data_IF_269884549868
#
_entry.id   IF_269884549868
#
_cell.length_a   1.000
_cell.length_b   1.000
_cell.length_c   1.000
_cell.angle_alpha   90.00
_cell.angle_beta   90.00
_cell.angle_gamma   90.00
#
_symmetry.space_group_name_H-M   'P 1'
#
loop_
_entity.id
_entity.type
_entity.pdbx_description
1 polymer ?
#
# COMPACT_ATOMS: atom_id res chain seq x y z
N UNK A 1 -1.88 20.31 -9.51
CA UNK A 1 -0.99 19.23 -8.74
C UNK A 1 -1.61 19.26 -7.53
N UNK A 2 -2.46 18.01 -7.46
CA UNK A 2 -2.81 17.58 -6.19
C UNK A 2 -2.34 16.97 -5.11
N UNK A 3 -1.25 18.21 -4.40
CA UNK A 3 -0.74 17.31 -3.14
C UNK A 3 -2.38 17.43 -2.25
N UNK A 4 -2.17 16.35 -1.63
CA UNK A 4 -2.72 15.99 -0.40
C UNK A 4 -2.08 16.41 0.77
N UNK A 5 -2.56 17.05 1.56
CA UNK A 5 -1.51 17.98 2.81
C UNK A 5 -2.00 16.60 3.33
N UNK A 6 -0.77 15.92 3.47
CA UNK A 6 -0.12 15.07 4.50
C UNK A 6 0.67 15.55 5.89
N UNK A 7 -0.55 15.69 6.54
CA UNK A 7 -0.21 16.17 8.69
C UNK A 7 0.72 15.35 8.86
N UNK A 8 2.02 15.87 8.74
CA UNK A 8 2.92 14.92 9.33
C UNK A 8 3.01 15.23 10.81
N UNK A 9 3.05 14.31 11.50
CA UNK A 9 3.22 14.51 13.20
C UNK A 9 4.76 14.31 13.35
N UNK A 10 5.27 15.45 14.32
CA UNK A 10 6.48 15.44 14.92
C UNK A 10 6.24 14.88 15.84
N UNK A 11 7.79 13.32 15.94
CA UNK A 11 7.79 12.57 17.09
C UNK A 11 9.46 12.62 16.99
N UNK A 12 9.60 11.90 18.54
CA UNK A 12 11.19 12.16 18.91
C UNK A 12 11.27 10.53 18.70
N UNK A 13 12.28 9.66 18.31
CA UNK A 13 12.28 8.23 18.53
C UNK A 13 14.02 8.36 18.91
N UNK A 14 14.34 7.10 19.93
CA UNK A 14 15.27 6.95 20.50
C UNK A 14 15.81 5.74 19.46
N UNK A 15 16.88 5.85 18.96
CA UNK A 15 16.75 4.72 17.91
C UNK A 15 18.45 4.37 18.14
N UNK A 16 19.29 3.08 18.57
CA UNK A 16 20.29 2.90 18.49
C UNK A 16 21.62 3.77 17.95
N UNK A 17 22.42 3.79 18.28
CA UNK A 17 23.36 4.72 17.52
C UNK A 17 24.21 3.81 15.98
N UNK A 18 24.06 2.81 16.49
CA UNK A 18 24.61 1.74 15.24
C UNK A 18 23.92 1.50 14.19
N UNK A 19 22.80 1.54 14.42
CA UNK A 19 21.03 1.23 13.61
C UNK A 19 21.29 2.75 12.47
N UNK A 20 21.03 3.91 13.50
CA UNK A 20 20.91 4.99 12.97
C UNK A 20 21.90 5.25 11.71
N UNK A 21 23.47 4.59 11.93
CA UNK A 21 24.37 5.00 11.21
C UNK A 21 24.40 4.13 9.69
N UNK A 22 23.78 2.88 9.68
CA UNK A 22 23.14 2.21 9.03
C UNK A 22 22.09 2.26 7.94
N UNK A 23 21.00 2.89 8.62
CA UNK A 23 19.95 3.70 7.76
C UNK A 23 20.34 4.89 7.45
N UNK A 24 21.19 5.99 7.60
CA UNK A 24 21.70 7.17 6.90
C UNK A 24 22.52 6.39 6.11
N UNK A 25 23.29 5.40 6.10
CA UNK A 25 23.83 4.84 4.98
C UNK A 25 22.74 4.48 3.76
N UNK A 26 21.58 3.92 4.22
CA UNK A 26 20.87 2.99 3.37
C UNK A 26 19.93 4.42 2.75
N UNK A 27 19.95 5.45 3.32
CA UNK A 27 19.11 6.76 2.89
C UNK A 27 19.82 7.15 1.60
N UNK A 28 21.36 7.32 2.18
CA UNK A 28 22.12 8.35 1.11
C UNK A 28 22.35 7.09 -0.15
N UNK A 29 21.93 6.02 0.09
CA UNK A 29 22.09 5.38 -1.25
C UNK A 29 20.58 5.08 -2.09
N UNK A 30 19.81 5.36 -1.32
CA UNK A 30 18.55 5.69 -1.93
C UNK A 30 18.08 7.12 -2.61
N UNK A 31 19.00 8.22 -2.54
CA UNK A 31 18.64 8.99 -2.74
C UNK A 31 17.70 9.97 -2.07
N UNK A 32 17.40 9.10 -0.96
CA UNK A 32 16.17 9.91 0.13
C UNK A 32 16.97 10.79 1.32
N UNK A 33 16.01 11.58 2.16
CA UNK A 33 16.54 11.81 3.69
C UNK A 33 15.87 11.01 4.57
N UNK A 34 16.91 11.09 5.57
CA UNK A 34 16.37 9.72 6.44
C UNK A 34 15.50 10.11 7.24
N UNK A 35 14.44 10.55 7.15
CA UNK A 35 13.26 11.13 7.62
C UNK A 35 12.00 10.25 6.70
N UNK A 36 12.64 10.38 5.49
CA UNK A 36 11.39 10.01 4.29
C UNK A 36 11.78 8.63 4.08
N UNK A 37 13.23 8.20 4.54
CA UNK A 37 13.89 6.60 4.43
C UNK A 37 12.73 5.76 5.65
N UNK A 38 12.80 6.38 7.07
CA UNK A 38 12.26 5.99 8.07
C UNK A 38 11.15 5.64 7.84
N UNK A 39 9.79 6.82 7.38
CA UNK A 39 9.04 6.65 6.84
C UNK A 39 8.42 5.50 6.01
N UNK A 40 9.00 5.26 4.99
CA UNK A 40 9.07 4.24 4.19
C UNK A 40 8.71 2.79 4.53
N UNK A 41 10.03 2.41 5.79
CA UNK A 41 10.16 1.09 6.49
C UNK A 41 9.31 1.38 6.99
N UNK A 42 8.62 2.62 7.89
CA UNK A 42 7.54 2.23 8.78
C UNK A 42 6.06 1.81 7.82
N UNK A 43 5.97 2.27 7.03
CA UNK A 43 5.26 1.75 6.01
C UNK A 43 5.13 0.67 5.61
N UNK A 44 6.31 0.34 5.46
CA UNK A 44 6.18 -1.32 4.57
C UNK A 44 6.29 -2.42 6.60
N UNK A 45 6.80 -1.45 7.07
CA UNK A 45 6.62 -3.27 8.51
C UNK A 45 4.98 -2.82 8.98
N UNK A 46 4.40 -1.75 8.91
CA UNK A 46 3.08 -1.77 9.51
C UNK A 46 1.96 -2.52 8.02
N UNK A 47 2.32 -2.85 7.25
CA UNK A 47 1.69 -3.90 6.07
C UNK A 47 0.98 -2.40 5.79
N UNK A 48 1.29 -1.47 5.34
CA UNK A 48 0.25 -0.50 4.73
C UNK A 48 -0.18 -0.91 2.86
N UNK A 49 0.74 -1.95 2.47
CA UNK A 49 0.97 -2.50 1.29
C UNK A 49 0.39 -3.80 1.36
N UNK A 50 0.13 -3.80 2.37
CA UNK A 50 -1.15 -5.27 2.79
C UNK A 50 -2.19 -5.49 2.05
N UNK A 51 -2.65 -5.80 1.19
CA UNK A 51 -4.41 -5.82 0.97
C UNK A 51 -4.92 -5.84 2.68
N UNK A 52 -6.09 -5.38 2.70
CA UNK A 52 -6.91 -5.71 4.47
C UNK A 52 -7.17 -6.77 4.06
N UNK A 53 -7.99 -7.19 5.21
CA UNK A 53 -8.84 -8.73 5.35
C UNK A 53 -10.00 -8.31 4.39
N UNK A 54 -10.77 -7.83 4.40
CA UNK A 54 -11.69 -8.08 2.88
C UNK A 54 -11.25 -8.15 1.84
N UNK A 55 -10.33 -7.45 1.37
CA UNK A 55 -9.82 -7.13 0.21
C UNK A 55 -8.81 -8.58 0.13
N UNK A 56 -8.00 -9.45 1.05
CA UNK A 56 -8.01 -10.75 1.05
C UNK A 56 -8.65 -11.64 0.79
N UNK A 57 -9.94 -11.87 1.60
CA UNK A 57 -11.39 -12.71 1.40
C UNK A 57 -11.51 -12.55 -0.01
N UNK A 58 -11.82 -10.99 -0.46
CA UNK A 58 -12.29 -11.27 -1.91
C UNK A 58 -11.74 -11.83 -2.68
N UNK A 59 -10.08 -11.75 -3.20
CA UNK A 59 -9.53 -12.25 -3.42
C UNK A 59 -9.40 -14.03 -3.83
N UNK A 60 -9.69 -14.27 -2.39
CA UNK A 60 -9.25 -16.39 -1.78
C UNK A 60 -10.90 -16.12 -2.58
N UNK A 61 -11.82 -15.75 -2.25
CA UNK A 61 -13.25 -15.97 -2.75
C UNK A 61 -13.30 -16.10 -4.87
N UNK A 62 -12.61 -15.42 -4.73
CA UNK A 62 -12.30 -15.11 -6.76
C UNK A 62 -11.87 -16.34 -7.21
N UNK A 63 -10.70 -16.51 -6.45
CA UNK A 63 -9.46 -17.58 -6.65
C UNK A 63 -10.20 -19.07 -6.49
N UNK A 64 -11.05 -19.59 -5.70
CA UNK A 64 -11.92 -20.48 -5.37
C UNK A 64 -12.91 -20.90 -6.96
N UNK A 65 -13.83 -19.62 -6.89
CA UNK A 65 -14.84 -19.72 -7.78
C UNK A 65 -14.42 -19.64 -9.14
N UNK A 66 -13.45 -19.41 -9.35
CA UNK A 66 -12.66 -19.43 -10.86
C UNK A 66 -13.66 -19.69 -11.90
N UNK A 67 -14.33 -20.64 -11.72
CA UNK A 67 -15.19 -21.94 -13.09
C UNK A 67 -16.36 -20.97 -13.21
N UNK A 68 -17.40 -20.27 -12.36
CA UNK A 68 -18.17 -19.65 -12.06
C UNK A 68 -18.77 -18.59 -12.57
N UNK A 69 -17.64 -17.64 -12.59
CA UNK A 69 -17.68 -16.07 -12.53
C UNK A 69 -18.31 -15.56 -14.08
N UNK A 70 -19.44 -14.79 -14.38
CA UNK A 70 -19.97 -13.96 -15.51
C UNK A 70 -18.41 -13.18 -16.01
N UNK A 71 -18.40 -14.09 -17.36
CA UNK A 71 -17.47 -13.21 -18.52
C UNK A 71 -18.22 -11.93 -19.38
N UNK A 72 -17.88 -11.05 -19.08
CA UNK A 72 -17.89 -10.32 -20.28
C UNK A 72 -17.16 -9.10 -21.46
N UNK A 73 -17.77 -9.72 -22.66
CA UNK A 73 -16.56 -9.54 -23.25
C UNK A 73 -16.91 -7.82 -24.24
N UNK A 74 -17.77 -7.58 -23.69
CA UNK A 74 -18.45 -5.76 -24.09
C UNK A 74 -18.12 -5.20 -22.79
N UNK A 75 -17.65 -3.83 -22.65
CA UNK A 75 -17.75 -3.02 -21.81
C UNK A 75 -19.03 -2.68 -21.25
N UNK A 76 -19.65 -2.41 -22.49
CA UNK A 76 -21.39 -1.64 -22.23
C UNK A 76 -22.47 -2.36 -21.11
N UNK A 77 -21.83 -3.96 -21.68
CA UNK A 77 -22.68 -5.05 -21.19
C UNK A 77 -22.03 -5.29 -19.53
N UNK A 78 -20.79 -5.11 -18.86
CA UNK A 78 -20.37 -4.81 -18.11
C UNK A 78 -20.74 -3.56 -17.17
N UNK A 79 -21.05 -2.13 -17.28
CA UNK A 79 -21.65 -1.58 -17.01
C UNK A 79 -23.13 -1.28 -16.90
N UNK A 80 -23.50 -2.14 -17.80
CA UNK A 80 -25.16 -2.42 -17.46
C UNK A 80 -25.84 -3.58 -16.30
N UNK A 81 -24.86 -4.87 -16.29
CA UNK A 81 -25.20 -5.50 -14.91
C UNK A 81 -24.80 -4.87 -13.60
N UNK A 82 -23.69 -3.78 -13.67
CA UNK A 82 -23.32 -3.14 -12.47
C UNK A 82 -24.48 -2.44 -11.95
N UNK A 83 -25.17 -1.35 -12.92
CA UNK A 83 -25.93 -0.19 -12.64
C UNK A 83 -27.45 -1.06 -11.63
N UNK A 84 -27.57 -2.64 -12.48
CA UNK A 84 -28.75 -3.50 -12.02
C UNK A 84 -28.65 -4.09 -10.47
N UNK A 85 -27.39 -3.72 -10.00
CA UNK A 85 -27.25 -4.75 -9.19
C UNK A 85 -27.87 -3.52 -7.84
#
# INVERSE_FOLDING_TARGET
>A
MNTTDTTKKATSLRINSRLYAQIEKLAKQNNRSINNYIETLLFDAVGYHQPNVLTTKAINEVEEDNKSLKRYSDVNELFQDLENE
#
